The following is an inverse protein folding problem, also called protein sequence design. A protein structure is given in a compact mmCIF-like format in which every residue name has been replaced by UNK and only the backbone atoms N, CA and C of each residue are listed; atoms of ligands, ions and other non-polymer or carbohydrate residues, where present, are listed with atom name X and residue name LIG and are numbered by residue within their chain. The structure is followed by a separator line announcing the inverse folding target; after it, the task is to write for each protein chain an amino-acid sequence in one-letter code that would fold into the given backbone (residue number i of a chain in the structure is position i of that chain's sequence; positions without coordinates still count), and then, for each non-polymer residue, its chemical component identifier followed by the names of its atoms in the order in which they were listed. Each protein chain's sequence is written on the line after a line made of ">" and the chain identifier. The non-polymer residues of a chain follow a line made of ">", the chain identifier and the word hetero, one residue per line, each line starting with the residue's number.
data_IF_666617714108
#
_entry.id   IF_666617714108
#
_cell.length_a   1.000
_cell.length_b   1.000
_cell.length_c   1.000
_cell.angle_alpha   90.00
_cell.angle_beta   90.00
_cell.angle_gamma   90.00
#
_symmetry.space_group_name_H-M   'P 1'
#
loop_
_entity.id
_entity.type
_entity.pdbx_description
1 polymer ?
#
# COMPACT_ATOMS: atom_id res chain seq x y z
N UNK A 1 -29.25 11.00 12.34
CA UNK A 1 -28.52 11.54 11.11
C UNK A 1 -27.48 10.95 11.37
N UNK A 2 -27.05 9.85 9.93
CA UNK A 2 -26.00 8.75 9.80
C UNK A 2 -24.83 9.05 8.44
N UNK A 3 -24.24 10.01 9.23
CA UNK A 3 -23.15 10.46 8.28
C UNK A 3 -21.90 11.09 8.75
N UNK A 4 -21.00 10.09 9.23
CA UNK A 4 -19.82 10.61 10.27
C UNK A 4 -18.70 9.84 10.60
N UNK A 5 -18.35 9.04 9.56
CA UNK A 5 -17.68 7.99 9.69
C UNK A 5 -16.52 7.82 8.76
N UNK A 6 -16.56 8.95 7.76
CA UNK A 6 -15.15 9.21 6.88
C UNK A 6 -15.50 10.77 6.35
N UNK A 7 -14.17 11.45 7.03
CA UNK A 7 -14.10 13.02 6.16
C UNK A 7 -14.32 12.93 4.81
N UNK A 8 -15.05 14.06 4.14
CA UNK A 8 -15.53 14.09 2.28
C UNK A 8 -13.75 14.19 1.84
N UNK A 9 -12.74 14.75 2.29
CA UNK A 9 -11.34 14.48 2.08
C UNK A 9 -10.98 12.83 1.75
N UNK A 10 -11.38 11.80 2.72
CA UNK A 10 -11.09 10.76 2.73
C UNK A 10 -12.17 9.70 1.46
N UNK A 11 -13.15 10.27 1.77
CA UNK A 11 -14.24 9.90 0.21
C UNK A 11 -13.85 10.17 -1.22
N UNK A 12 -13.11 11.45 -1.45
CA UNK A 12 -12.26 11.92 -2.21
C UNK A 12 -11.25 11.01 -2.69
N UNK A 13 -10.12 11.29 -1.52
CA UNK A 13 -8.91 9.93 -1.62
C UNK A 13 -9.36 8.49 -1.81
N UNK A 14 -10.34 8.11 -1.25
CA UNK A 14 -10.87 6.98 -1.48
C UNK A 14 -10.88 6.34 -3.26
N UNK A 15 -11.66 7.45 -3.26
CA UNK A 15 -12.05 7.37 -5.38
C UNK A 15 -10.70 7.73 -5.99
N UNK A 16 -9.74 8.26 -5.46
CA UNK A 16 -8.41 8.64 -6.47
C UNK A 16 -7.80 7.58 -6.06
N UNK A 17 -7.81 6.87 -5.17
CA UNK A 17 -6.93 5.44 -5.11
C UNK A 17 -7.80 4.58 -5.68
N UNK A 18 -8.72 4.22 -5.36
CA UNK A 18 -9.19 3.48 -6.45
C UNK A 18 -9.10 3.44 -8.12
N UNK A 19 -9.22 4.27 -8.34
CA UNK A 19 -8.91 5.03 -9.85
C UNK A 19 -7.82 5.18 -10.52
N UNK A 20 -6.70 5.71 -9.68
CA UNK A 20 -4.92 5.05 -9.48
C UNK A 20 -4.57 3.29 -9.68
N UNK A 21 -5.80 2.63 -8.58
CA UNK A 21 -5.67 0.80 -9.05
C UNK A 21 -6.56 0.45 -10.04
N UNK A 22 -7.71 0.99 -10.25
CA UNK A 22 -7.89 0.54 -11.71
C UNK A 22 -6.51 0.81 -13.26
N UNK A 23 -6.39 2.10 -13.04
CA UNK A 23 -5.40 2.24 -14.29
C UNK A 23 -3.95 1.32 -14.18
N UNK A 24 -3.31 0.98 -12.60
CA UNK A 24 -2.67 0.14 -12.41
C UNK A 24 -2.98 -1.06 -13.13
N UNK A 25 -3.75 -1.59 -12.69
CA UNK A 25 -4.36 -3.63 -13.35
C UNK A 25 -4.92 -3.08 -14.89
N UNK A 26 -5.14 -2.08 -15.37
CA UNK A 26 -5.17 -1.54 -16.72
C UNK A 26 -4.13 -1.73 -17.69
N UNK A 27 -2.96 -0.90 -16.72
CA UNK A 27 -1.84 -0.71 -17.36
C UNK A 27 -0.85 -2.41 -17.59
N UNK A 28 -0.88 -3.59 -16.48
CA UNK A 28 -0.81 -4.84 -16.32
C UNK A 28 -1.48 -5.27 -17.47
N UNK A 29 -2.85 -5.69 -18.22
CA UNK A 29 -3.90 -5.73 -18.51
C UNK A 29 -3.55 -5.53 -20.02
N UNK A 30 -2.75 -4.46 -20.41
CA UNK A 30 -2.37 -3.95 -21.87
C UNK A 30 -0.91 -4.36 -22.03
N UNK A 31 -0.02 -5.56 -21.31
CA UNK A 31 1.13 -5.79 -21.31
C UNK A 31 2.00 -4.69 -20.65
N UNK A 32 1.57 -4.20 -19.75
CA UNK A 32 2.41 -3.05 -19.17
C UNK A 32 2.62 -1.59 -19.77
N UNK A 33 1.46 -1.19 -20.24
CA UNK A 33 1.63 0.04 -21.05
C UNK A 33 1.95 1.56 -20.04
N UNK A 34 3.32 1.98 -20.05
CA UNK A 34 4.15 3.13 -19.15
C UNK A 34 2.74 4.28 -18.82
N UNK A 35 2.30 4.33 -20.10
CA UNK A 35 1.52 5.41 -19.38
C UNK A 35 -0.08 5.32 -18.58
N UNK A 36 -0.40 4.02 -18.79
CA UNK A 36 -1.20 3.76 -17.77
C UNK A 36 -0.82 3.50 -16.61
N UNK A 37 0.34 2.89 -16.38
CA UNK A 37 0.48 2.73 -15.18
C UNK A 37 1.71 3.87 -14.37
N UNK A 38 2.22 4.73 -15.35
CA UNK A 38 2.26 5.85 -14.82
C UNK A 38 1.17 7.04 -14.12
N UNK A 39 -0.14 7.06 -14.83
CA UNK A 39 -1.14 7.56 -14.46
C UNK A 39 -1.73 6.72 -13.19
N UNK A 40 -1.58 5.06 -13.20
CA UNK A 40 -2.51 4.88 -12.13
C UNK A 40 -1.43 5.08 -10.71
N UNK A 41 0.03 5.48 -10.37
CA UNK A 41 1.04 5.65 -9.54
C UNK A 41 0.40 7.20 -9.31
N UNK A 42 0.31 8.18 -10.11
CA UNK A 42 0.10 8.89 -10.10
C UNK A 42 -1.24 9.79 -9.15
N UNK A 43 -2.30 8.95 -9.81
CA UNK A 43 -3.83 8.83 -8.79
C UNK A 43 -3.81 8.08 -7.32
N UNK A 44 -3.20 7.32 -7.33
CA UNK A 44 -2.74 6.89 -6.23
C UNK A 44 -1.91 7.28 -5.30
N UNK A 45 -0.82 7.40 -5.44
CA UNK A 45 -0.30 8.49 -4.29
C UNK A 45 -0.94 10.15 -4.01
N UNK A 46 -1.60 10.48 -5.09
CA UNK A 46 -2.66 11.82 -4.45
C UNK A 46 -3.74 11.29 -3.83
N UNK A 47 -4.39 10.06 -4.14
CA UNK A 47 -5.29 9.50 -3.11
C UNK A 47 -4.73 8.73 -1.63
N UNK A 48 -4.00 8.39 -1.63
CA UNK A 48 -3.14 7.94 -0.74
C UNK A 48 -2.92 9.40 0.51
N UNK A 49 -2.40 10.61 -0.10
CA UNK A 49 -1.68 11.59 0.54
C UNK A 49 -2.89 12.08 1.02
N UNK A 50 -4.49 12.32 0.59
CA UNK A 50 -5.45 12.76 0.86
C UNK A 50 -6.14 11.98 2.00
N UNK A 51 -5.75 9.88 2.06
CA UNK A 51 -6.72 9.52 2.99
C UNK A 51 -5.74 9.56 4.00
N UNK A 52 -4.34 9.80 4.01
CA UNK A 52 -3.27 10.25 5.27
C UNK A 52 -3.49 11.01 5.91
N UNK A 53 -3.15 12.36 4.89
CA UNK A 53 -3.59 13.96 4.57
C UNK A 53 -1.74 14.29 4.50
N UNK A 54 -1.56 15.33 3.71
CA UNK A 54 -0.40 15.68 3.16
C UNK A 54 0.69 15.89 4.41
N UNK A 55 0.54 16.14 5.60
CA UNK A 55 1.47 16.22 6.54
C UNK A 55 2.15 15.34 6.94
N UNK A 56 1.23 14.30 7.54
CA UNK A 56 0.95 13.15 7.79
C UNK A 56 1.77 12.20 6.92
N UNK A 57 1.84 12.15 5.80
CA UNK A 57 2.27 11.69 4.48
C UNK A 57 3.85 12.37 4.21
N UNK A 58 3.94 13.45 4.26
CA UNK A 58 5.53 13.91 4.27
C UNK A 58 6.22 13.53 5.54
N UNK A 59 5.73 13.37 6.66
CA UNK A 59 6.72 12.49 8.34
C UNK A 59 6.32 10.92 7.74
N UNK A 60 5.55 10.82 7.43
CA UNK A 60 5.40 8.86 7.00
C UNK A 60 6.18 8.21 5.77
N UNK A 61 6.69 9.16 4.89
CA UNK A 61 7.75 9.35 3.72
C UNK A 61 9.20 9.63 4.08
N UNK A 62 9.31 10.25 5.24
CA UNK A 62 10.74 10.78 5.35
C UNK A 62 11.63 10.34 7.17
N UNK A 63 10.37 9.38 7.32
CA UNK A 63 10.96 8.75 8.54
C UNK A 63 12.14 7.74 7.94
N UNK A 64 12.96 7.03 8.83
CA UNK A 64 14.52 6.87 8.10
C UNK A 64 13.96 4.90 8.13
N UNK A 65 12.62 5.27 8.45
CA UNK A 65 12.69 3.22 8.97
C UNK A 65 11.58 3.19 7.67
N UNK A 66 11.28 3.85 6.42
CA UNK A 66 9.67 3.96 5.53
C UNK A 66 10.86 4.41 4.41
N UNK A 67 11.81 5.26 4.73
CA UNK A 67 12.95 5.92 3.69
C UNK A 67 12.88 4.77 2.15
N UNK A 68 13.28 3.48 3.05
CA UNK A 68 13.45 2.63 2.09
C UNK A 68 12.81 2.18 1.10
N UNK A 69 11.17 1.82 1.62
CA UNK A 69 9.83 1.31 0.61
C UNK A 69 10.09 2.91 -0.25
N UNK A 70 9.70 3.88 0.41
CA UNK A 70 10.01 5.11 -0.81
C UNK A 70 10.65 5.13 -1.57
N UNK A 71 12.14 4.90 -1.48
CA UNK A 71 12.82 4.64 -2.60
C UNK A 71 12.69 3.59 -3.52
N UNK A 72 12.18 2.50 -2.75
CA UNK A 72 12.05 1.33 -3.99
C UNK A 72 10.88 2.21 -4.86
N UNK A 73 9.94 2.21 -3.98
CA UNK A 73 8.66 2.80 -5.04
C UNK A 73 9.07 3.85 -6.02
N UNK A 74 9.29 5.26 -5.82
CA UNK A 74 10.23 6.14 -6.58
C UNK A 74 10.89 5.44 -7.55
N UNK A 75 12.07 4.75 -7.51
CA UNK A 75 12.72 4.08 -7.90
C UNK A 75 12.18 3.10 -8.98
N UNK A 76 11.19 2.27 -8.88
CA UNK A 76 9.93 1.67 -9.42
C UNK A 76 9.53 2.30 -10.35
N UNK A 77 8.66 3.20 -10.20
CA UNK A 77 7.78 4.50 -10.71
C UNK A 77 9.41 5.38 -11.66
N UNK A 78 10.15 5.13 -11.75
CA UNK A 78 11.70 5.49 -12.52
C UNK A 78 11.66 4.42 -13.41
N UNK A 79 11.65 3.38 -12.93
CA UNK A 79 12.05 2.50 -13.83
C UNK A 79 10.85 2.31 -15.26
N UNK A 80 10.01 2.57 -14.68
CA UNK A 80 8.89 1.84 -15.42
C UNK A 80 8.45 3.29 -16.66
N UNK A 81 8.67 4.77 -16.18
CA UNK A 81 9.68 5.64 -17.03
C UNK A 81 10.62 5.22 -18.03
N UNK A 82 11.84 4.35 -17.62
CA UNK A 82 12.97 4.40 -18.55
C UNK A 82 12.59 2.93 -19.44
N UNK A 83 11.22 2.94 -19.53
CA UNK A 83 11.24 1.93 -20.95
C UNK A 83 11.13 0.38 -20.14
N UNK A 84 11.64 0.41 -18.53
CA UNK A 84 11.45 -1.32 -18.11
C UNK A 84 10.43 -1.35 -17.22
N UNK A 85 9.01 -1.28 -17.48
CA UNK A 85 8.11 -1.73 -16.91
C UNK A 85 7.38 -2.32 -15.61
N UNK A 86 8.34 -3.65 -16.60
CA UNK A 86 8.08 -5.36 -15.72
C UNK A 86 9.01 -5.17 -14.55
N UNK A 87 9.92 -5.01 -14.45
CA UNK A 87 10.61 -4.94 -13.50
C UNK A 87 10.14 -3.37 -12.70
N UNK A 88 10.10 -2.43 -13.18
CA UNK A 88 9.76 -1.44 -12.30
C UNK A 88 8.56 -1.48 -11.44
N UNK A 89 7.94 -2.10 -12.46
CA UNK A 89 6.39 -2.62 -11.24
C UNK A 89 6.53 -3.54 -10.21
N UNK A 90 7.64 -4.66 -10.60
CA UNK A 90 7.57 -5.19 -9.33
C UNK A 90 8.80 -5.04 -8.45
N UNK A 91 9.51 -3.66 -8.52
CA UNK A 91 10.40 -3.05 -7.61
C UNK A 91 9.01 -2.18 -6.99
N UNK A 92 8.51 -1.56 -7.66
CA UNK A 92 7.24 -0.38 -7.07
C UNK A 92 6.43 -0.94 -5.93
N UNK A 93 6.09 -2.65 -6.32
CA UNK A 93 5.53 -3.33 -5.13
C UNK A 93 5.63 -3.56 -4.12
N UNK A 94 6.91 -4.30 -4.24
CA UNK A 94 7.28 -4.35 -3.21
C UNK A 94 8.05 -2.83 -2.42
N UNK A 95 8.16 -1.49 -3.11
CA UNK A 95 7.95 -0.46 -2.24
C UNK A 95 6.73 -0.28 -1.46
N UNK A 96 5.50 -0.63 -2.08
CA UNK A 96 4.18 -0.17 -1.37
C UNK A 96 4.47 -1.29 -0.31
N UNK A 97 4.61 -3.12 -0.49
CA UNK A 97 4.45 -3.71 0.74
C UNK A 97 5.42 -3.26 2.11
N UNK A 98 6.64 -2.55 1.48
CA UNK A 98 7.65 -2.79 2.51
C UNK A 98 7.03 -0.86 3.23
N UNK A 99 6.35 0.11 2.46
CA UNK A 99 6.10 1.22 2.91
C UNK A 99 4.64 0.79 3.82
N UNK A 100 3.80 0.15 3.29
CA UNK A 100 2.40 -0.08 3.75
C UNK A 100 2.44 -1.40 4.99
N UNK A 101 3.60 -2.09 4.94
CA UNK A 101 3.48 -3.23 5.72
C UNK A 101 3.48 -3.13 7.26
N UNK A 102 3.61 -2.01 7.80
CA UNK A 102 2.76 -1.96 9.32
C UNK A 102 1.39 -1.66 9.36
N UNK A 103 1.47 -0.56 8.30
CA UNK A 103 0.01 -0.49 8.25
C UNK A 103 -1.22 -1.55 7.87
N UNK A 104 -0.43 -2.50 7.07
CA UNK A 104 -1.41 -3.84 6.88
C UNK A 104 -0.90 -4.79 7.80
N UNK A 105 -0.19 -4.70 8.60
CA UNK A 105 0.22 -6.39 9.95
C UNK A 105 -0.98 -5.03 11.39
N UNK A 106 -1.22 -3.95 11.30
CA UNK A 106 -2.39 -3.04 12.34
C UNK A 106 -3.48 -3.43 11.77
N UNK A 107 -3.83 -3.65 10.72
CA UNK A 107 -5.21 -4.07 9.98
C UNK A 107 -5.36 -5.54 9.72
N UNK A 108 -4.53 -6.09 9.64
CA UNK A 108 -4.58 -7.70 9.64
C UNK A 108 -4.43 -8.19 11.23
N UNK A 109 -4.23 -7.43 12.20
CA UNK A 109 -4.32 -7.28 13.30
C UNK A 109 -5.69 -7.03 13.95
N UNK A 110 -6.37 -5.96 13.67
CA UNK A 110 -7.87 -5.84 13.78
C UNK A 110 -8.83 -6.89 13.29
N UNK A 111 -8.24 -7.15 12.09
CA UNK A 111 -8.87 -7.90 11.06
C UNK A 111 -8.83 -9.24 11.68
N UNK A 112 -8.03 -9.93 12.72
CA UNK A 112 -7.85 -11.30 13.25
C UNK A 112 -8.95 -11.06 14.33
N UNK A 113 -9.02 -10.11 14.79
CA UNK A 113 -10.43 -9.92 15.87
C UNK A 113 -11.59 -9.83 15.84
N UNK A 114 -11.70 -9.98 14.33
CA UNK A 114 -13.19 -9.82 13.91
C UNK A 114 -13.07 -11.86 13.56
N UNK A 115 -14.46 -12.18 13.85
CA UNK A 115 -14.72 -13.46 14.27
C UNK A 115 -14.85 -14.24 13.19
N UNK A 116 -15.37 -13.88 11.66
CA UNK A 116 -15.71 -14.36 10.35
C UNK A 116 -14.55 -14.26 9.43
N UNK A 117 -13.58 -13.19 10.01
CA UNK A 117 -12.14 -13.35 9.07
C UNK A 117 -10.92 -13.69 10.11
N UNK A 118 -10.67 -13.97 11.33
CA UNK A 118 -9.49 -14.42 12.26
C UNK A 118 -9.48 -15.47 11.58
N UNK A 119 -9.72 -16.77 11.23
CA UNK A 119 -9.54 -18.50 11.35
C UNK A 119 -8.56 -18.37 9.94
N UNK A 120 -8.94 -17.67 8.62
CA UNK A 120 -7.82 -17.23 7.61
C UNK A 120 -7.12 -16.52 7.65
N UNK A 121 -7.17 -15.37 8.52
CA UNK A 121 -5.76 -14.73 8.54
C UNK A 121 -4.58 -15.22 9.45
N UNK A 122 -5.07 -15.94 10.66
CA UNK A 122 -4.23 -17.00 11.15
C UNK A 122 -3.66 -17.84 10.64
N UNK A 123 -4.08 -18.71 10.23
CA UNK A 123 -3.50 -19.75 9.23
C UNK A 123 -2.09 -19.12 7.85
N UNK A 124 -2.67 -18.09 7.08
CA UNK A 124 -1.83 -17.27 6.58
C UNK A 124 -0.38 -16.67 7.06
N UNK A 125 -1.27 -15.76 8.44
CA UNK A 125 0.19 -15.98 9.12
C UNK A 125 1.08 -16.74 10.24
N UNK A 126 0.61 -17.98 10.06
CA UNK A 126 1.50 -19.03 10.88
C UNK A 126 1.98 -19.90 9.79
N UNK A 127 1.58 -19.35 8.18
CA UNK A 127 1.99 -19.86 7.37
C UNK A 127 3.28 -19.02 6.64
N UNK A 128 3.53 -18.05 7.04
CA UNK A 128 4.30 -16.69 6.69
C UNK A 128 5.56 -16.58 7.34
N UNK A 129 5.25 -16.98 9.11
CA UNK A 129 6.27 -17.17 10.00
C UNK A 129 6.75 -15.97 10.76
N UNK A 130 5.63 -15.27 10.74
CA UNK A 130 5.50 -13.82 11.40
C UNK A 130 5.09 -14.16 12.94
N UNK A 131 4.84 -15.19 13.00
CA UNK A 131 4.03 -15.68 14.60
C UNK A 131 5.35 -16.17 15.65
N UNK A 132 6.13 -16.56 15.18
CA UNK A 132 7.52 -16.85 16.13
C UNK A 132 8.50 -15.85 16.93
N UNK A 133 8.32 -14.98 16.51
CA UNK A 133 8.83 -13.22 17.24
C UNK A 133 8.37 -13.22 18.31
N UNK A 134 6.89 -13.62 18.77
CA UNK A 134 6.35 -12.78 20.08
C UNK A 134 5.85 -14.09 20.65
N UNK A 135 6.72 -14.97 20.95
CA UNK A 135 6.53 -16.30 21.74
C UNK A 135 7.64 -16.31 22.67
N UNK A 136 8.87 -15.64 22.47
CA UNK A 136 10.19 -15.80 23.38
C UNK A 136 9.69 -14.55 24.63
N UNK A 137 8.75 -13.96 25.15
CA UNK A 137 8.82 -13.01 26.00
C UNK A 137 8.22 -14.41 27.42
N UNK A 138 9.72 -14.64 28.41
CA UNK A 138 8.92 -15.68 30.01
C UNK A 138 8.01 -13.88 30.22
N UNK A 139 7.28 -14.64 31.31
CA UNK A 139 6.52 -14.40 31.84
C UNK A 139 7.07 -12.67 33.02
#
# INVERSE_FOLDING_TARGET
>A
MASMWMSDSQKIGVIFCSGGGFFLIGGVMLFFDRAMLAMGNILFLIGLTIIIGPQKTLLFFARKQKAKGTAAFFGGLTLILLRWPLIGFCVELYGIMVLFGDFLGTIAAFARNIPVIGPYIGTAVDRSGVGRRNAELPV
#
